data_IF_449199142072
#
_entry.id   IF_449199142072
#
_cell.length_a   1.000
_cell.length_b   1.000
_cell.length_c   1.000
_cell.angle_alpha   90.00
_cell.angle_beta   90.00
_cell.angle_gamma   90.00
#
_symmetry.space_group_name_H-M   'P 1'
#
loop_
_entity.id
_entity.type
_entity.pdbx_description
1 polymer ?
#
# COMPACT_ATOMS: atom_id res chain seq x y z
N UNK A 1 21.28 1.57 -18.63
CA UNK A 1 20.19 2.76 -18.41
C UNK A 1 18.81 1.27 -17.96
N UNK A 2 18.03 1.44 -17.42
CA UNK A 2 17.56 2.87 -15.99
C UNK A 2 16.81 1.42 -14.76
N UNK A 3 17.49 1.48 -13.38
CA UNK A 3 16.18 1.53 -12.68
C UNK A 3 15.53 2.01 -12.51
N UNK A 4 14.14 1.79 -13.22
CA UNK A 4 12.89 2.99 -12.79
C UNK A 4 12.84 3.58 -11.36
N UNK A 5 12.73 4.43 -10.72
CA UNK A 5 12.48 4.91 -9.69
C UNK A 5 11.07 4.71 -9.28
N UNK A 6 10.81 4.36 -8.22
CA UNK A 6 9.42 3.60 -7.47
C UNK A 6 8.86 4.94 -6.75
N UNK A 7 7.78 5.58 -6.74
CA UNK A 7 6.73 6.30 -5.91
C UNK A 7 5.57 5.72 -5.70
N UNK A 8 5.63 5.22 -4.17
CA UNK A 8 4.52 4.60 -3.52
C UNK A 8 3.36 6.01 -2.35
N UNK A 9 2.39 6.21 -3.57
CA UNK A 9 1.58 6.62 -2.98
C UNK A 9 0.37 5.97 -1.74
N UNK A 10 0.59 6.10 -0.52
CA UNK A 10 -0.72 5.48 0.58
C UNK A 10 -1.42 6.86 0.86
N UNK A 11 -2.96 6.19 0.97
CA UNK A 11 -3.61 7.40 1.71
C UNK A 11 -4.06 6.63 2.81
N UNK A 12 -4.63 7.29 4.46
CA UNK A 12 -4.80 6.48 4.96
C UNK A 12 -6.68 6.92 5.28
N UNK A 13 -7.17 5.54 6.06
CA UNK A 13 -8.69 5.33 5.64
C UNK A 13 -9.67 6.17 4.48
N UNK A 14 -9.09 5.57 3.30
CA UNK A 14 -9.42 6.02 2.10
C UNK A 14 -10.09 4.58 1.43
N UNK A 15 -11.88 4.89 1.35
CA UNK A 15 -12.79 4.02 0.84
C UNK A 15 -12.83 4.14 -0.50
N UNK A 16 -12.65 3.14 -1.44
CA UNK A 16 -12.50 3.18 -2.97
C UNK A 16 -13.49 3.89 -3.80
N UNK A 17 -14.63 3.83 -3.15
CA UNK A 17 -15.68 3.94 -3.77
C UNK A 17 -15.80 5.35 -3.89
N UNK A 18 -15.20 6.45 -3.06
CA UNK A 18 -14.70 7.77 -2.82
C UNK A 18 -14.07 8.06 -4.10
N UNK A 19 -13.86 7.77 -5.09
CA UNK A 19 -13.28 8.64 -6.15
C UNK A 19 -13.46 8.16 -7.70
N UNK A 20 -13.19 8.81 -8.37
CA UNK A 20 -13.51 8.93 -10.31
C UNK A 20 -13.08 7.37 -10.43
N UNK A 21 -11.89 6.84 -10.10
CA UNK A 21 -11.47 5.50 -10.97
C UNK A 21 -12.55 4.38 -9.93
N UNK A 22 -13.54 4.48 -8.91
CA UNK A 22 -14.44 3.39 -8.93
C UNK A 22 -15.59 4.36 -9.05
N UNK A 23 -16.48 4.91 -9.78
CA UNK A 23 -17.15 5.91 -10.12
C UNK A 23 -17.97 6.64 -9.60
N UNK A 24 -17.17 7.19 -8.30
CA UNK A 24 -18.38 8.20 -7.63
C UNK A 24 -19.07 9.17 -8.08
N UNK A 25 -19.79 9.74 -8.12
CA UNK A 25 -20.83 10.66 -9.02
C UNK A 25 -20.99 11.97 -8.69
N UNK A 26 -20.18 12.55 -7.70
CA UNK A 26 -19.63 13.79 -7.16
C UNK A 26 -18.00 14.01 -6.75
N UNK A 27 -17.42 13.17 -6.61
CA UNK A 27 -15.96 13.37 -5.97
C UNK A 27 -15.03 13.76 -7.41
N UNK A 28 -14.41 14.39 -7.81
CA UNK A 28 -13.34 14.48 -8.55
C UNK A 28 -12.33 14.19 -7.88
N UNK A 29 -11.45 13.57 -8.55
CA UNK A 29 -10.27 13.27 -8.70
C UNK A 29 -9.36 13.33 -9.78
N UNK A 30 -9.32 14.40 -10.33
CA UNK A 30 -8.66 14.18 -11.75
C UNK A 30 -7.21 13.55 -12.39
N UNK A 31 -6.37 13.57 -11.24
CA UNK A 31 -5.26 13.04 -11.19
C UNK A 31 -5.10 11.61 -10.40
N UNK A 32 -5.89 10.76 -10.13
CA UNK A 32 -6.23 10.19 -9.79
C UNK A 32 -6.51 9.06 -11.51
N UNK A 33 -7.75 9.74 -11.51
CA UNK A 33 -8.32 9.40 -12.95
C UNK A 33 -7.43 9.20 -13.84
N UNK A 34 -6.65 10.39 -14.34
CA UNK A 34 -5.51 10.12 -15.21
C UNK A 34 -4.66 8.79 -14.82
N UNK A 35 -3.91 8.85 -13.88
CA UNK A 35 -3.35 7.40 -13.37
C UNK A 35 -3.99 6.27 -13.52
N UNK A 36 -5.28 6.59 -13.18
CA UNK A 36 -5.72 4.82 -13.60
C UNK A 36 -6.11 4.48 -15.27
N UNK A 37 -6.33 5.53 -16.20
CA UNK A 37 -6.27 5.46 -17.37
C UNK A 37 -4.86 5.49 -18.08
N UNK A 38 -4.00 5.56 -17.63
CA UNK A 38 -2.41 5.32 -17.82
C UNK A 38 -1.79 4.40 -17.39
N UNK A 39 -2.11 3.26 -16.74
CA UNK A 39 -2.07 2.01 -15.94
C UNK A 39 -3.14 1.62 -15.57
N UNK A 40 -2.81 0.49 -14.65
CA UNK A 40 -3.44 -0.50 -14.03
C UNK A 40 -4.78 -0.11 -13.10
N UNK A 41 -5.99 -0.80 -12.97
CA UNK A 41 -6.76 -0.59 -11.70
C UNK A 41 -7.26 -2.20 -11.28
N UNK A 42 -6.93 -2.01 -9.92
CA UNK A 42 -7.57 -3.39 -9.29
C UNK A 42 -8.92 -3.19 -8.72
N UNK A 43 -10.32 -3.85 -9.00
CA UNK A 43 -11.04 -4.09 -8.85
C UNK A 43 -11.13 -4.29 -7.65
N UNK A 44 -10.87 -5.58 -7.18
CA UNK A 44 -10.69 -6.26 -5.96
C UNK A 44 -9.42 -5.93 -5.13
N UNK A 45 -9.02 -4.92 -4.47
CA UNK A 45 -7.60 -4.93 -3.75
C UNK A 45 -8.57 -5.09 -2.73
N UNK A 46 -7.83 -6.26 -1.93
CA UNK A 46 -8.10 -5.94 0.25
C UNK A 46 -6.88 -5.61 1.00
N UNK A 47 -6.96 -4.87 2.04
CA UNK A 47 -6.01 -4.85 2.72
C UNK A 47 -5.90 -6.58 3.99
N UNK A 48 -4.85 -6.68 4.31
CA UNK A 48 -5.06 -8.07 5.38
C UNK A 48 -5.52 -7.64 6.63
N UNK A 49 -6.01 -6.63 7.38
CA UNK A 49 -6.55 -6.15 8.29
C UNK A 49 -7.33 -4.92 7.87
N UNK A 50 -8.06 -4.65 9.08
CA UNK A 50 -9.26 -3.11 8.67
C UNK A 50 -8.55 -2.01 9.60
N UNK A 51 -7.18 -2.56 10.03
CA UNK A 51 -7.09 -1.46 11.06
C UNK A 51 -5.53 -0.95 10.52
N UNK A 52 -5.35 0.29 11.05
CA UNK A 52 -4.41 1.12 10.71
C UNK A 52 -2.64 0.73 10.67
N UNK A 53 -2.37 0.11 11.76
CA UNK A 53 -1.15 -0.22 12.10
C UNK A 53 -0.87 -1.79 11.25
N UNK A 54 -1.55 -2.77 11.89
CA UNK A 54 -1.49 -4.26 11.58
C UNK A 54 -1.81 -4.18 9.74
N UNK A 55 -2.27 -3.58 9.08
CA UNK A 55 -2.48 -3.15 7.57
C UNK A 55 -1.56 -2.75 6.94
N UNK A 56 -0.21 -1.43 7.86
CA UNK A 56 0.57 -1.26 7.49
C UNK A 56 1.62 -1.88 7.18
N UNK A 57 1.79 -3.16 8.73
CA UNK A 57 2.71 -3.95 9.37
C UNK A 57 2.75 -5.33 7.99
N UNK A 58 1.68 -5.98 7.57
CA UNK A 58 1.33 -6.44 6.55
C UNK A 58 1.92 -6.35 5.16
N UNK A 59 1.35 -4.95 4.77
CA UNK A 59 1.77 -4.14 3.61
C UNK A 59 3.47 -4.39 3.67
N UNK A 60 4.17 -3.49 4.80
CA UNK A 60 5.52 -3.26 4.89
C UNK A 60 6.31 -4.94 4.16
N UNK A 61 5.84 -5.84 5.30
CA UNK A 61 6.55 -7.18 5.33
C UNK A 61 5.90 -8.21 3.86
N UNK A 62 4.88 -7.85 3.45
CA UNK A 62 4.08 -9.06 2.50
C UNK A 62 4.22 -10.34 2.87
N UNK A 63 3.44 -10.24 4.01
CA UNK A 63 3.18 -11.11 5.02
C UNK A 63 1.90 -11.25 5.94
N UNK A 64 1.19 -12.19 6.07
CA UNK A 64 0.16 -12.32 6.28
C UNK A 64 0.04 -11.91 8.27
N UNK A 65 -1.14 -11.06 9.05
CA UNK A 65 -0.60 -10.76 10.26
C UNK A 65 -0.78 -11.83 11.41
N UNK A 66 -1.16 -13.13 11.44
CA UNK A 66 -0.87 -14.42 11.62
C UNK A 66 1.17 -14.52 11.82
N UNK A 67 1.34 -14.09 10.69
CA UNK A 67 2.73 -14.46 10.71
C UNK A 67 3.54 -13.46 11.24
N UNK A 68 3.12 -11.83 11.49
CA UNK A 68 3.93 -11.07 11.68
C UNK A 68 3.64 -10.77 13.40
N UNK A 69 2.24 -11.21 13.50
CA UNK A 69 2.26 -10.89 15.57
C UNK A 69 1.49 -9.53 15.45
N UNK A 70 1.08 -8.67 14.01
CA UNK A 70 0.21 -7.70 14.21
C UNK A 70 -0.96 -7.35 15.06
N UNK A 71 -1.46 -7.74 15.74
CA UNK A 71 -2.81 -7.94 15.78
C UNK A 71 -3.75 -6.82 16.17
N UNK A 72 -3.39 -5.52 16.35
CA UNK A 72 -3.86 -4.22 17.08
C UNK A 72 -2.70 -3.21 16.68
N UNK A 73 -3.23 -1.85 17.53
CA UNK A 73 -2.39 -0.82 17.00
C UNK A 73 -1.36 -0.68 17.95
N UNK A 74 -1.29 -1.19 18.64
CA UNK A 74 -0.09 -1.18 19.64
C UNK A 74 0.95 -2.62 19.73
N UNK A 75 0.77 -3.59 19.14
CA UNK A 75 1.59 -4.46 18.38
C UNK A 75 3.33 -3.99 17.80
N UNK A 76 3.68 -4.22 18.48
CA UNK A 76 5.11 -3.58 17.70
C UNK A 76 5.35 -4.80 16.18
N UNK A 77 6.02 -3.70 15.71
CA UNK A 77 6.91 -5.03 14.33
C UNK A 77 8.40 -5.10 15.24
N UNK A 78 8.95 -6.74 15.02
CA UNK A 78 10.37 -6.44 15.07
C UNK A 78 11.04 -6.12 15.08
N UNK A 79 12.43 -5.36 14.82
CA UNK A 79 13.36 -5.18 14.18
C UNK A 79 13.89 -5.70 13.25
N UNK A 80 13.68 -7.21 13.63
CA UNK A 80 14.68 -7.89 12.14
C UNK A 80 13.72 -8.25 11.69
N UNK A 81 12.34 -7.74 11.17
CA UNK A 81 11.21 -7.66 10.11
C UNK A 81 11.66 -7.26 8.93
N UNK A 82 12.42 -8.48 7.90
CA UNK A 82 12.30 -8.25 6.78
C UNK A 82 11.52 -7.53 5.80
N UNK A 83 11.41 -6.13 5.26
CA UNK A 83 10.13 -4.96 4.46
C UNK A 83 10.43 -5.30 3.07
N UNK A 84 9.42 -4.86 2.49
CA UNK A 84 9.69 -5.02 0.80
C UNK A 84 10.88 -3.59 0.63
N UNK A 85 11.03 -2.42 1.59
CA UNK A 85 12.21 -1.29 1.36
C UNK A 85 13.42 -2.43 1.24
N UNK A 86 13.80 -3.01 2.73
CA UNK A 86 14.74 -3.88 2.63
C UNK A 86 15.55 -4.49 1.72
N UNK A 87 14.60 -5.30 0.74
CA UNK A 87 15.02 -5.63 -0.60
C UNK A 87 14.91 -5.13 -1.73
N UNK A 88 14.57 -3.77 -1.60
CA UNK A 88 14.84 -2.31 -2.65
C UNK A 88 16.01 -1.78 -2.26
N UNK A 89 16.44 -2.01 -1.15
CA UNK A 89 18.03 -1.50 -0.99
C UNK A 89 19.39 -2.51 -1.15
N UNK A 90 18.79 -4.00 -1.22
CA UNK A 90 19.50 -4.38 -1.74
C UNK A 90 19.86 -4.62 -2.63
N UNK A 91 18.58 -4.57 -3.70
CA UNK A 91 18.17 -4.36 -5.08
C UNK A 91 19.10 -3.16 -5.16
N UNK A 92 19.56 -2.10 -4.62
CA UNK A 92 20.26 -1.03 -4.73
C UNK A 92 19.94 -0.11 -5.17
N UNK A 93 18.37 -0.08 -4.77
CA UNK A 93 17.29 1.52 -4.35
C UNK A 93 17.83 2.43 -2.86
N UNK A 94 17.84 4.07 -3.26
CA UNK A 94 17.77 4.27 -2.17
C UNK A 94 16.32 4.20 -1.65
N UNK A 95 16.54 4.34 -0.29
CA UNK A 95 14.62 3.60 0.28
C UNK A 95 14.96 4.29 1.53
#
# INVERSE_FOLDING_TARGET
>A
MNRPNILLIMTDEHAPMYSGPYGHPLVQTPFMDQLAAEGATFANAYCNSPLCLPSRMSFMTGRYINQIGAFDNASPLPSDAVTWAHRLRAAGYDV
#
